data_IF_470738194473
#
_entry.id   IF_470738194473
#
_cell.length_a   1.000
_cell.length_b   1.000
_cell.length_c   1.000
_cell.angle_alpha   90.00
_cell.angle_beta   90.00
_cell.angle_gamma   90.00
#
_symmetry.space_group_name_H-M   'P 1'
#
loop_
_entity.id
_entity.type
_entity.pdbx_description
1 polymer ?
#
# COMPACT_ATOMS: atom_id res chain seq x y z
N UNK A 1 16.21 10.03 -3.38
CA UNK A 1 15.60 8.45 -3.04
C UNK A 1 15.11 7.88 -4.15
N UNK A 2 14.57 7.29 -3.86
CA UNK A 2 13.58 6.27 -5.33
C UNK A 2 12.22 6.62 -4.85
N UNK A 3 11.05 6.83 -6.09
CA UNK A 3 9.64 7.68 -5.14
C UNK A 3 8.74 6.21 -4.47
N UNK A 4 8.15 6.72 -4.19
CA UNK A 4 7.52 5.39 -3.46
C UNK A 4 6.75 4.45 -4.26
N UNK A 5 6.34 5.00 -5.36
CA UNK A 5 5.60 4.10 -6.15
C UNK A 5 6.05 3.25 -6.78
N UNK A 6 7.86 3.70 -6.79
CA UNK A 6 8.89 2.48 -8.06
C UNK A 6 9.61 1.57 -6.85
N UNK A 7 9.71 1.82 -5.05
CA UNK A 7 9.69 0.74 -4.27
C UNK A 7 8.10 -0.22 -3.93
N UNK A 8 6.59 0.51 -4.21
CA UNK A 8 5.88 -0.19 -4.26
C UNK A 8 5.80 -0.89 -5.33
N UNK A 9 6.11 -1.05 -6.62
CA UNK A 9 5.99 -1.68 -7.46
C UNK A 9 7.04 -3.33 -7.61
N UNK A 10 7.73 -2.98 -7.06
CA UNK A 10 8.96 -3.95 -6.36
C UNK A 10 8.35 -5.00 -5.41
N UNK A 11 7.77 -4.25 -4.43
CA UNK A 11 7.49 -5.37 -2.86
C UNK A 11 6.33 -5.88 -3.16
N UNK A 12 5.04 -4.89 -3.82
CA UNK A 12 3.93 -5.39 -4.12
C UNK A 12 3.47 -5.57 -6.04
N UNK A 13 4.11 -6.72 -6.58
CA UNK A 13 3.84 -6.61 -8.13
C UNK A 13 2.63 -6.78 -8.21
N UNK A 14 2.24 -7.88 -7.56
CA UNK A 14 0.42 -8.29 -7.94
C UNK A 14 -0.67 -6.93 -6.97
N UNK A 15 -0.06 -5.98 -6.77
CA UNK A 15 -1.27 -5.37 -6.38
C UNK A 15 -2.29 -4.48 -7.47
N UNK A 16 -3.53 -4.15 -7.06
CA UNK A 16 -4.06 -3.81 -7.83
C UNK A 16 -4.05 -2.07 -8.10
N UNK A 17 -4.44 -2.37 -9.34
CA UNK A 17 -4.33 -0.90 -10.44
C UNK A 17 -4.39 -0.10 -9.31
N UNK A 18 -5.52 0.23 -8.79
CA UNK A 18 -5.93 1.37 -7.58
C UNK A 18 -5.17 1.65 -6.38
N UNK A 19 -4.35 0.39 -6.17
CA UNK A 19 -3.19 0.66 -5.35
C UNK A 19 -1.93 1.62 -6.08
N UNK A 20 -2.34 1.06 -6.62
CA UNK A 20 -0.44 2.00 -8.06
C UNK A 20 -0.72 3.06 -8.12
N UNK A 21 -1.93 3.45 -8.78
CA UNK A 21 -2.69 4.88 -9.22
C UNK A 21 -2.22 5.85 -7.82
N UNK A 22 -2.96 5.57 -6.66
CA UNK A 22 -2.44 5.91 -5.74
C UNK A 22 -1.25 6.14 -5.22
N UNK A 23 -0.27 5.33 -5.34
CA UNK A 23 1.09 5.72 -4.63
C UNK A 23 1.98 6.34 -6.62
N UNK A 24 1.25 6.48 -7.48
CA UNK A 24 1.47 7.38 -8.82
C UNK A 24 1.72 8.13 -8.39
N UNK A 25 0.26 9.00 -8.06
CA UNK A 25 -0.30 10.00 -7.84
C UNK A 25 -0.32 10.44 -6.05
N UNK A 26 0.34 10.34 -5.46
CA UNK A 26 0.37 10.14 -4.19
C UNK A 26 1.63 11.19 -3.50
N UNK A 27 2.71 11.37 -4.30
CA UNK A 27 4.00 12.27 -3.75
C UNK A 27 3.83 13.06 -2.92
N UNK A 28 2.92 14.05 -2.89
CA UNK A 28 2.40 15.39 -2.42
C UNK A 28 1.62 14.44 -1.27
N UNK A 29 1.27 13.94 -0.84
CA UNK A 29 0.37 13.67 -0.03
C UNK A 29 1.95 13.07 1.54
N UNK A 30 2.21 12.02 0.79
CA UNK A 30 3.72 11.35 1.49
C UNK A 30 4.37 12.70 1.90
N UNK A 31 4.61 13.70 1.31
CA UNK A 31 5.53 14.88 1.74
C UNK A 31 4.68 15.58 2.67
N UNK A 32 3.50 16.07 2.52
CA UNK A 32 3.20 16.70 3.16
C UNK A 32 2.55 15.78 4.54
N UNK A 33 2.77 14.67 4.89
CA UNK A 33 2.83 13.86 6.48
C UNK A 33 4.22 13.30 6.51
N UNK A 34 5.22 13.91 6.09
CA UNK A 34 6.54 13.88 6.67
C UNK A 34 6.87 12.13 5.94
N UNK A 35 6.35 11.24 5.65
CA UNK A 35 6.96 10.76 5.03
C UNK A 35 7.99 10.78 3.97
N UNK A 36 9.18 11.20 4.19
CA UNK A 36 9.87 11.36 2.86
C UNK A 36 11.23 10.87 3.03
N UNK A 37 11.44 9.72 4.09
CA UNK A 37 12.34 9.29 4.88
C UNK A 37 12.77 7.88 3.82
N UNK A 38 13.48 6.72 3.57
CA UNK A 38 13.19 5.68 2.76
C UNK A 38 12.70 4.82 4.31
N UNK A 39 13.44 4.82 5.46
CA UNK A 39 12.78 4.49 6.49
C UNK A 39 11.27 4.78 7.10
N UNK A 40 10.42 5.14 6.90
CA UNK A 40 9.16 6.22 6.49
C UNK A 40 8.44 5.40 5.89
N UNK A 41 9.24 5.77 4.39
CA UNK A 41 8.23 4.49 3.32
C UNK A 41 8.28 3.40 3.69
N UNK A 42 9.30 2.80 3.67
CA UNK A 42 9.36 1.17 4.24
C UNK A 42 8.38 0.59 5.04
N UNK A 43 8.41 1.77 6.21
CA UNK A 43 7.49 1.57 7.69
C UNK A 43 5.80 1.30 7.43
N UNK A 44 5.96 2.68 6.02
CA UNK A 44 4.66 2.86 5.67
C UNK A 44 3.71 2.20 5.01
N UNK A 45 4.76 1.72 3.77
CA UNK A 45 4.03 0.28 2.71
C UNK A 45 3.97 -1.06 3.35
N UNK A 46 4.78 -1.01 4.80
CA UNK A 46 4.64 -2.12 5.01
C UNK A 46 3.58 -3.14 5.74
N UNK A 47 2.89 -1.95 6.78
CA UNK A 47 1.44 -1.52 7.22
C UNK A 47 0.69 -1.91 5.78
N UNK A 48 0.41 -1.09 5.09
CA UNK A 48 -0.05 -0.66 3.60
C UNK A 48 -0.49 -2.22 3.64
N UNK A 49 0.53 -3.21 3.21
CA UNK A 49 0.96 -4.23 2.57
C UNK A 49 0.26 -5.54 3.24
N UNK A 50 0.39 -5.25 5.11
CA UNK A 50 0.24 -5.91 5.94
C UNK A 50 -1.24 -5.73 5.27
N UNK A 51 -2.51 -5.12 5.85
CA UNK A 51 -3.71 -4.61 5.57
C UNK A 51 -4.32 -5.28 4.55
N UNK A 52 -3.73 -5.20 3.42
CA UNK A 52 -4.81 -5.47 2.22
C UNK A 52 -3.69 -6.58 1.32
N UNK A 53 -3.24 -7.68 2.37
CA UNK A 53 -2.82 -9.04 1.71
C UNK A 53 -2.11 -8.60 -0.11
N UNK A 54 -1.01 -7.32 0.68
CA UNK A 54 -0.29 -7.34 -0.28
C UNK A 54 -0.44 -6.34 -1.39
N UNK A 55 -1.53 -5.88 -1.42
CA UNK A 55 -1.83 -4.96 -2.37
C UNK A 55 -3.27 -5.60 -2.93
N UNK A 56 -3.30 -6.84 -2.97
CA UNK A 56 -4.38 -7.73 -3.38
C UNK A 56 -5.93 -7.58 -3.33
N UNK A 57 -6.13 -7.45 -1.76
CA UNK A 57 -7.36 -6.86 -1.58
C UNK A 57 -7.82 -5.47 -1.09
N UNK A 58 -9.30 -4.82 -1.42
CA UNK A 58 -9.53 -3.78 -1.30
C UNK A 58 -10.94 -3.67 -0.68
N UNK A 59 -11.47 -4.46 -0.34
CA UNK A 59 -12.45 -4.63 0.55
C UNK A 59 -12.52 -6.25 1.60
N UNK A 60 -12.96 -5.59 2.29
CA UNK A 60 -13.31 -7.05 3.51
C UNK A 60 -14.13 -7.98 3.16
N UNK A 61 -14.21 -8.90 3.16
CA UNK A 61 -14.68 -10.08 3.27
C UNK A 61 -16.03 -9.94 4.40
N UNK A 62 -17.16 -9.63 4.20
CA UNK A 62 -18.36 -9.78 4.71
C UNK A 62 -19.22 -11.10 5.05
N UNK A 63 -18.68 -12.21 4.20
CA UNK A 63 -19.50 -13.49 4.02
C UNK A 63 -19.03 -14.50 5.45
N UNK A 64 -19.99 -14.51 6.76
CA UNK A 64 -19.78 -15.04 7.50
C UNK A 64 -20.99 -16.72 7.53
N UNK A 65 -20.40 -17.47 8.45
CA UNK A 65 -21.05 -18.26 8.63
C UNK A 65 -21.32 -18.51 9.81
N UNK A 66 -22.35 -19.39 10.28
CA UNK A 66 -22.81 -19.92 11.41
C UNK A 66 -21.86 -20.81 11.73
N UNK A 67 -21.50 -21.11 13.02
CA UNK A 67 -20.64 -22.47 13.60
C UNK A 67 -21.85 -23.56 13.72
N UNK A 68 -21.30 -24.61 13.20
CA UNK A 68 -22.37 -25.88 13.40
C UNK A 68 -22.42 -26.41 14.57
#
# INVERSE_FOLDING_TARGET
MPRAVEIFRTVAPRAKENYLAAFENGDALLQQFGITTSLRVAHFLAQVLHETGGGTVLFENLNYTTAR
#
